data_IF_110899327816
#
_entry.id   IF_110899327816
#
_cell.length_a   1.000
_cell.length_b   1.000
_cell.length_c   1.000
_cell.angle_alpha   90.00
_cell.angle_beta   90.00
_cell.angle_gamma   90.00
#
_symmetry.space_group_name_H-M   'P 1'
#
loop_
_entity.id
_entity.type
_entity.pdbx_description
1 polymer ?
#
# COMPACT_ATOMS: atom_id res chain seq x y z
N UNK A 1 26.86 5.22 -6.56
CA UNK A 1 27.21 5.64 -5.08
C UNK A 1 26.23 7.39 -4.50
N UNK A 2 25.40 7.23 -3.50
CA UNK A 2 24.91 8.33 -2.94
C UNK A 2 25.26 9.77 -3.19
N UNK A 3 26.60 9.86 -3.02
CA UNK A 3 27.04 11.02 -2.96
C UNK A 3 27.46 11.46 -4.42
N UNK A 4 27.98 10.53 -5.26
CA UNK A 4 27.92 10.64 -6.82
C UNK A 4 27.09 10.80 -7.17
N UNK A 5 25.83 10.69 -7.27
CA UNK A 5 24.57 10.72 -8.27
C UNK A 5 23.92 12.31 -8.06
N UNK A 6 24.77 13.29 -7.05
CA UNK A 6 23.99 14.57 -6.92
C UNK A 6 22.82 14.80 -7.08
N UNK A 7 22.17 13.67 -5.80
CA UNK A 7 21.07 14.25 -4.69
C UNK A 7 20.65 15.19 -4.03
N UNK A 8 19.89 15.69 -3.91
CA UNK A 8 19.47 17.17 -3.30
C UNK A 8 18.87 16.49 -1.93
N UNK A 9 17.82 15.12 -2.11
CA UNK A 9 17.22 14.68 -0.99
C UNK A 9 17.02 13.15 -1.51
N UNK A 10 17.22 12.68 -0.53
CA UNK A 10 16.74 11.05 -0.36
C UNK A 10 15.19 10.31 -0.01
N UNK A 11 14.64 9.87 -0.49
CA UNK A 11 13.41 9.26 -0.62
C UNK A 11 13.32 7.92 0.25
N UNK A 12 12.46 7.76 1.48
CA UNK A 12 12.53 6.01 1.83
C UNK A 12 11.52 5.52 2.08
N UNK A 13 10.81 4.82 0.85
CA UNK A 13 9.40 4.07 1.42
C UNK A 13 9.81 2.86 2.42
N UNK A 14 10.03 3.10 3.50
CA UNK A 14 10.03 2.09 4.85
C UNK A 14 11.19 0.96 4.06
N UNK A 15 12.24 1.12 3.71
CA UNK A 15 13.78 0.65 3.72
C UNK A 15 14.24 0.60 4.35
N UNK A 16 14.36 -0.72 4.83
CA UNK A 16 15.59 -0.80 6.09
C UNK A 16 17.06 -0.65 5.82
N UNK A 17 17.44 -1.14 4.73
CA UNK A 17 18.71 -0.72 4.51
C UNK A 17 19.21 0.73 4.14
N UNK A 18 18.05 1.27 3.82
CA UNK A 18 18.26 2.78 3.68
C UNK A 18 18.54 3.55 4.94
N UNK A 19 17.55 3.25 5.59
CA UNK A 19 18.07 3.96 6.94
C UNK A 19 18.93 3.67 7.86
N UNK A 20 19.22 2.36 7.76
CA UNK A 20 20.81 2.06 8.57
C UNK A 20 22.14 2.47 7.71
N UNK A 21 21.68 2.52 6.02
CA UNK A 21 22.62 3.48 5.38
C UNK A 21 23.30 4.92 5.83
N UNK A 22 21.64 5.82 5.31
CA UNK A 22 21.83 7.21 5.84
C UNK A 22 22.33 7.14 7.66
N UNK A 23 22.14 6.00 8.58
CA UNK A 23 22.82 6.08 9.87
C UNK A 23 23.98 6.52 9.91
N UNK A 24 24.36 5.17 9.25
CA UNK A 24 26.15 4.76 9.14
C UNK A 24 26.77 5.61 9.14
N UNK A 25 26.64 6.33 7.44
CA UNK A 25 27.19 7.35 6.51
C UNK A 25 26.95 8.78 6.80
N UNK A 26 26.07 8.93 7.48
CA UNK A 26 25.84 10.38 7.92
C UNK A 26 25.95 11.54 6.86
N UNK A 27 25.11 11.34 5.62
CA UNK A 27 25.22 11.86 4.59
C UNK A 27 24.46 13.13 4.65
N UNK A 28 24.92 14.62 4.44
CA UNK A 28 24.64 15.73 4.59
C UNK A 28 23.35 15.98 3.13
N UNK A 29 23.04 15.09 3.13
CA UNK A 29 21.62 14.73 1.93
C UNK A 29 20.28 15.14 2.81
N UNK A 30 19.30 14.85 3.19
CA UNK A 30 18.33 14.99 4.08
C UNK A 30 17.43 13.73 3.47
N UNK A 31 17.46 13.08 4.64
CA UNK A 31 16.63 11.49 4.39
C UNK A 31 15.30 11.98 4.67
N UNK A 32 13.84 11.69 3.84
CA UNK A 32 12.54 11.72 4.04
C UNK A 32 11.50 10.70 3.91
N UNK A 33 11.77 10.09 5.12
CA UNK A 33 10.87 8.61 4.98
C UNK A 33 9.17 9.11 5.03
N UNK A 34 8.59 8.10 4.12
CA UNK A 34 7.48 7.77 3.77
C UNK A 34 6.36 6.72 3.94
N UNK A 35 5.50 6.64 4.35
CA UNK A 35 4.76 5.28 4.80
C UNK A 35 3.66 5.45 5.99
N UNK A 36 2.74 4.84 5.88
CA UNK A 36 1.58 4.36 6.80
C UNK A 36 2.40 3.96 8.28
N UNK A 37 4.15 2.99 8.61
CA UNK A 37 3.74 2.17 9.12
C UNK A 37 4.54 3.28 10.29
N UNK A 38 4.97 4.59 9.77
CA UNK A 38 5.31 5.49 10.74
C UNK A 38 4.55 6.20 11.84
N UNK A 39 3.24 5.77 11.66
CA UNK A 39 2.20 5.77 12.52
C UNK A 39 2.29 5.65 14.16
N UNK A 40 2.77 3.96 13.82
CA UNK A 40 2.98 3.08 14.91
C UNK A 40 4.12 3.39 15.71
N UNK A 41 4.93 4.21 15.18
CA UNK A 41 5.97 5.28 16.24
C UNK A 41 5.24 6.68 16.86
N UNK A 42 3.66 6.97 16.36
CA UNK A 42 2.73 8.12 17.09
C UNK A 42 2.18 7.79 18.14
N UNK A 43 1.91 8.62 19.23
CA UNK A 43 1.88 8.17 20.65
C UNK A 43 0.44 7.74 20.64
N UNK A 44 -0.06 8.68 19.95
CA UNK A 44 -1.87 8.47 19.67
C UNK A 44 -2.46 7.43 18.90
N UNK A 45 -1.13 6.85 18.17
CA UNK A 45 -2.09 5.67 17.61
C UNK A 45 -1.92 4.47 18.43
N UNK A 46 -3.02 3.80 18.23
CA UNK A 46 -3.26 2.48 18.81
C UNK A 46 -3.40 1.07 18.00
N UNK A 47 -2.30 0.14 18.20
CA UNK A 47 -2.55 -0.98 17.52
C UNK A 47 -4.19 -1.38 17.69
N UNK A 48 -4.17 -2.03 16.68
CA UNK A 48 -5.74 -2.76 17.07
C UNK A 48 -5.48 -4.17 17.83
N UNK A 49 -6.39 -4.42 18.86
CA UNK A 49 -5.77 -5.88 19.64
C UNK A 49 -5.85 -7.23 18.86
N UNK A 50 -5.19 -7.70 19.64
CA UNK A 50 -4.49 -9.19 19.40
C UNK A 50 -3.90 -9.29 18.02
N UNK A 51 -2.94 -8.51 18.03
CA UNK A 51 -1.60 -8.74 16.74
C UNK A 51 -0.73 -10.01 16.54
N UNK A 52 -0.80 -11.08 15.49
CA UNK A 52 0.16 -12.17 16.02
C UNK A 52 1.63 -11.96 16.50
N UNK A 53 2.33 -10.38 15.83
CA UNK A 53 3.64 -9.87 16.24
C UNK A 53 3.46 -8.90 17.57
N UNK A 54 4.08 -8.93 18.11
CA UNK A 54 3.95 -8.34 19.36
C UNK A 54 4.55 -6.48 18.97
N UNK A 55 3.78 -5.19 19.60
CA UNK A 55 3.64 -3.93 19.27
C UNK A 55 5.07 -3.60 18.88
N UNK A 56 6.01 -3.82 20.37
CA UNK A 56 7.35 -3.66 20.53
C UNK A 56 7.82 -3.99 19.07
N UNK A 57 7.91 -5.08 18.85
CA UNK A 57 8.87 -5.76 17.26
C UNK A 57 8.67 -4.61 16.32
N UNK A 58 7.53 -4.21 16.42
CA UNK A 58 7.19 -3.41 14.60
C UNK A 58 7.23 -1.80 15.30
N UNK A 59 7.53 -1.49 16.19
CA UNK A 59 7.94 -0.40 16.77
C UNK A 59 9.27 -0.27 16.05
N UNK A 60 10.14 -1.38 17.05
CA UNK A 60 11.80 -1.33 16.85
C UNK A 60 12.00 -1.30 15.52
N UNK A 61 11.35 -2.39 14.81
CA UNK A 61 11.78 -2.31 13.12
C UNK A 61 11.51 -1.53 12.53
N UNK A 62 10.59 -0.25 12.91
CA UNK A 62 9.73 0.89 12.42
C UNK A 62 10.70 2.15 12.43
N UNK A 63 11.69 1.66 13.62
CA UNK A 63 12.98 2.75 14.22
C UNK A 63 13.83 2.69 12.94
N UNK A 64 14.16 1.16 13.16
CA UNK A 64 15.30 0.99 12.15
C UNK A 64 15.18 1.78 10.65
N UNK A 65 13.87 1.33 10.22
CA UNK A 65 13.65 2.03 8.81
C UNK A 65 13.74 3.53 8.72
N UNK A 66 14.08 4.53 9.96
CA UNK A 66 14.13 5.71 10.03
C UNK A 66 15.22 6.35 10.80
N UNK A 67 16.21 5.50 10.95
CA UNK A 67 17.22 5.77 11.54
C UNK A 67 18.12 7.54 11.48
N UNK A 68 18.19 7.39 10.09
CA UNK A 68 18.94 8.65 9.60
C UNK A 68 18.08 10.07 9.32
N UNK A 69 16.66 9.27 9.33
CA UNK A 69 15.62 10.36 8.80
C UNK A 69 15.55 11.95 9.52
N UNK A 70 16.20 12.83 8.72
CA UNK A 70 15.36 14.56 8.93
C UNK A 70 13.83 14.84 8.90
N UNK A 71 13.12 13.66 8.36
CA UNK A 71 11.84 13.90 8.84
C UNK A 71 11.27 12.35 8.40
N UNK A 72 9.75 12.35 9.05
CA UNK A 72 9.31 11.15 8.98
C UNK A 72 7.41 11.94 8.27
N UNK A 73 7.27 11.28 7.56
CA UNK A 73 5.57 11.52 6.75
C UNK A 73 4.87 10.55 7.06
N UNK A 74 4.04 10.65 8.06
CA UNK A 74 3.17 9.60 8.13
C UNK A 74 1.56 9.41 7.43
N UNK A 75 1.70 8.49 6.78
CA UNK A 75 0.32 8.33 5.60
C UNK A 75 -0.80 7.89 6.36
N UNK A 76 -1.76 8.40 6.97
CA UNK A 76 -3.20 8.61 7.43
C UNK A 76 -4.52 9.11 6.85
N UNK A 77 -5.44 8.09 6.81
CA UNK A 77 -6.51 9.09 6.51
C UNK A 77 -7.45 9.35 7.56
N UNK A 78 -6.91 9.17 8.40
CA UNK A 78 -7.29 9.81 10.28
C UNK A 78 -6.24 10.70 10.33
N UNK A 79 -6.76 12.08 10.50
CA UNK A 79 -5.82 13.02 11.46
C UNK A 79 -5.24 12.39 12.97
N UNK A 80 -4.66 12.34 13.30
CA UNK A 80 -3.70 11.95 14.42
C UNK A 80 -3.15 13.32 14.85
N UNK A 81 -2.59 14.51 14.26
CA UNK A 81 -1.74 16.12 14.44
C UNK A 81 -0.31 15.23 14.42
N UNK A 82 0.41 16.78 13.63
CA UNK A 82 1.84 16.18 14.21
C UNK A 82 2.21 16.00 15.44
N UNK A 83 3.74 15.22 15.35
CA UNK A 83 4.28 14.99 16.60
C UNK A 83 5.57 15.52 16.19
N UNK A 84 5.85 16.40 17.07
CA UNK A 84 7.39 16.99 16.96
C UNK A 84 8.60 16.20 17.68
N UNK A 85 8.18 15.80 18.78
CA UNK A 85 9.10 15.50 19.52
C UNK A 85 9.93 13.90 18.87
N UNK A 86 9.13 13.36 18.11
CA UNK A 86 9.86 12.36 16.65
C UNK A 86 10.12 12.65 15.98
N UNK A 87 9.71 13.53 15.31
CA UNK A 87 9.61 14.41 14.07
C UNK A 87 8.61 13.69 13.11
N UNK A 88 7.92 13.40 13.88
CA UNK A 88 6.55 12.83 12.79
C UNK A 88 5.44 13.82 11.97
N UNK A 89 5.46 13.94 10.62
CA UNK A 89 4.30 14.92 10.57
C UNK A 89 3.32 14.35 9.60
N UNK A 90 1.78 13.90 10.17
CA UNK A 90 0.73 13.25 10.03
C UNK A 90 0.53 13.72 8.64
N UNK A 91 0.30 13.07 7.14
CA UNK A 91 0.10 13.90 5.87
C UNK A 91 -0.92 12.76 5.48
N UNK A 92 -1.84 13.29 4.73
CA UNK A 92 -3.12 12.62 3.75
C UNK A 92 -2.05 11.51 2.73
N UNK A 93 -2.93 10.26 2.66
CA UNK A 93 -2.24 9.32 1.61
C UNK A 93 -2.11 9.99 0.15
N UNK A 94 -0.75 9.65 -0.54
CA UNK A 94 -0.31 9.40 -1.60
C UNK A 94 -1.46 9.02 -2.52
N UNK A 95 -2.33 10.10 -3.36
CA UNK A 95 -3.42 9.87 -4.28
C UNK A 95 -2.62 10.13 -5.78
N UNK A 96 -2.43 9.46 -6.73
CA UNK A 96 -2.29 9.83 -8.23
C UNK A 96 -3.72 10.61 -8.57
N UNK A 97 -3.58 11.98 -9.34
CA UNK A 97 -4.13 12.68 -10.09
C UNK A 97 -5.39 12.14 -10.74
N UNK A 98 -5.45 10.74 -11.33
CA UNK A 98 -6.34 10.36 -12.19
C UNK A 98 -7.12 9.28 -11.16
N UNK A 99 -6.75 9.00 -9.94
CA UNK A 99 -7.93 8.57 -8.64
C UNK A 99 -8.62 9.83 -7.83
N UNK A 100 -8.37 10.64 -8.17
CA UNK A 100 -9.17 12.06 -7.68
C UNK A 100 -10.07 12.87 -8.75
N UNK A 101 -9.61 12.76 -9.87
CA UNK A 101 -10.64 13.11 -10.86
C UNK A 101 -11.46 12.02 -11.70
N UNK A 102 -11.42 10.86 -11.25
CA UNK A 102 -12.35 9.52 -11.72
C UNK A 102 -13.46 9.99 -11.95
N UNK A 103 -14.18 9.71 -12.61
CA UNK A 103 -15.68 9.63 -12.27
C UNK A 103 -16.59 8.39 -12.29
N UNK A 104 -17.13 8.31 -10.96
CA UNK A 104 -17.53 7.56 -10.51
C UNK A 104 -19.36 6.73 -11.15
N UNK A 105 -19.16 5.64 -11.00
CA UNK A 105 -20.19 4.91 -11.89
C UNK A 105 -21.06 3.74 -10.67
N UNK A 106 -22.37 3.56 -10.80
CA UNK A 106 -22.46 1.92 -9.97
C UNK A 106 -22.71 1.05 -10.94
N UNK A 107 -21.79 -0.12 -10.46
CA UNK A 107 -21.42 -1.49 -11.61
C UNK A 107 -22.16 -2.08 -10.38
N UNK A 108 -22.90 -3.57 -11.00
CA UNK A 108 -22.80 -4.28 -9.86
C UNK A 108 -22.03 -5.83 -10.26
N UNK A 109 -20.68 -5.57 -9.47
CA UNK A 109 -19.51 -6.32 -9.60
C UNK A 109 -19.09 -6.01 -8.59
N UNK A 110 -18.39 -6.78 -7.81
CA UNK A 110 -17.22 -6.82 -7.04
C UNK A 110 -15.89 -7.10 -7.80
N UNK A 111 -14.86 -6.33 -6.72
CA UNK A 111 -13.81 -6.12 -7.57
C UNK A 111 -12.64 -6.71 -6.76
N UNK A 112 -11.62 -6.90 -7.08
CA UNK A 112 -10.75 -7.51 -5.70
C UNK A 112 -9.15 -7.62 -6.62
N UNK A 113 -7.94 -6.90 -5.63
CA UNK A 113 -6.60 -7.42 -6.15
C UNK A 113 -6.28 -8.21 -5.17
N UNK A 114 -5.02 -9.24 -5.95
CA UNK A 114 -4.45 -10.00 -5.32
C UNK A 114 -3.09 -9.72 -5.33
N UNK A 115 -2.12 -9.43 -5.06
CA UNK A 115 -0.81 -9.43 -4.60
C UNK A 115 0.24 -10.94 -5.15
N UNK A 116 -0.79 -11.69 -4.80
CA UNK A 116 -0.14 -13.41 -5.01
C UNK A 116 -1.21 -14.30 -5.57
N UNK A 117 -0.80 -14.24 -6.93
CA UNK A 117 -1.94 -15.64 -7.78
C UNK A 117 -2.18 -16.87 -6.72
N UNK A 118 -1.52 -17.30 -5.96
CA UNK A 118 -2.03 -18.41 -5.36
C UNK A 118 -3.38 -18.56 -4.62
N UNK A 119 -3.81 -17.15 -4.36
CA UNK A 119 -5.09 -16.99 -3.95
C UNK A 119 -6.44 -17.19 -4.92
N UNK A 120 -6.24 -17.30 -6.42
CA UNK A 120 -7.00 -17.69 -7.30
C UNK A 120 -7.91 -18.53 -7.40
N UNK A 121 -7.25 -19.79 -6.46
CA UNK A 121 -7.63 -21.15 -6.01
C UNK A 121 -9.35 -20.55 -4.71
N UNK A 122 -8.37 -19.93 -4.31
CA UNK A 122 -9.60 -19.49 -3.00
C UNK A 122 -10.62 -18.56 -3.51
N UNK A 123 -10.53 -17.55 -4.44
CA UNK A 123 -11.42 -17.06 -5.17
C UNK A 123 -12.11 -17.69 -6.04
N UNK A 124 -11.93 -18.65 -6.89
CA UNK A 124 -12.40 -19.79 -7.78
C UNK A 124 -13.55 -20.49 -7.00
N UNK A 125 -12.96 -21.25 -5.41
CA UNK A 125 -13.23 -22.14 -4.62
C UNK A 125 -14.54 -21.17 -3.54
N UNK A 126 -14.66 -19.63 -3.74
CA UNK A 126 -15.89 -18.75 -3.36
C UNK A 126 -16.70 -18.81 -4.74
N UNK A 127 -16.64 -18.43 -5.99
CA UNK A 127 -17.14 -18.33 -6.53
C UNK A 127 -17.90 -19.68 -7.07
N UNK A 128 -17.56 -20.47 -6.78
CA UNK A 128 -18.30 -22.08 -7.12
C UNK A 128 -19.58 -21.86 -6.53
N UNK A 129 -19.46 -21.66 -4.80
CA UNK A 129 -20.58 -21.23 -4.26
C UNK A 129 -21.28 -19.96 -3.93
N UNK A 130 -21.49 -18.87 -5.12
CA UNK A 130 -21.92 -17.77 -5.45
C UNK A 130 -22.37 -17.51 -6.79
N UNK A 131 -22.12 -18.16 -7.87
CA UNK A 131 -21.82 -18.28 -9.30
C UNK A 131 -22.97 -17.39 -9.66
N UNK A 132 -23.70 -16.41 -9.25
CA UNK A 132 -24.74 -15.59 -10.13
C UNK A 132 -23.65 -13.66 -9.70
N UNK A 133 -22.22 -13.77 -8.57
CA UNK A 133 -21.96 -12.83 -8.19
C UNK A 133 -20.70 -12.59 -9.40
N UNK A 134 -21.05 -11.62 -10.11
CA UNK A 134 -19.93 -10.83 -10.76
C UNK A 134 -18.78 -10.52 -10.25
N UNK A 135 -17.35 -10.62 -10.45
CA UNK A 135 -16.55 -10.57 -9.87
C UNK A 135 -15.48 -10.37 -11.21
N UNK A 136 -14.56 -9.49 -10.65
CA UNK A 136 -13.54 -9.00 -11.56
C UNK A 136 -12.20 -8.79 -10.55
N UNK A 137 -11.05 -9.62 -10.61
CA UNK A 137 -9.97 -9.90 -9.70
C UNK A 137 -8.57 -9.37 -10.72
N UNK A 138 -7.55 -8.53 -10.25
CA UNK A 138 -6.76 -8.05 -11.04
C UNK A 138 -5.47 -9.12 -10.24
N UNK A 139 -4.68 -9.25 -10.82
CA UNK A 139 -3.39 -10.33 -10.21
C UNK A 139 -2.00 -10.14 -10.88
N UNK A 140 -1.03 -10.51 -10.25
CA UNK A 140 0.33 -10.05 -10.73
C UNK A 140 0.64 -11.45 -11.29
N UNK A 141 0.25 -11.61 -12.72
CA UNK A 141 0.04 -12.45 -13.79
C UNK A 141 0.65 -12.00 -14.60
N UNK A 142 2.45 -11.87 -15.46
CA UNK A 142 2.83 -11.52 -16.17
C UNK A 142 2.21 -12.19 -17.64
N UNK A 143 2.31 -13.82 -17.45
CA UNK A 143 2.20 -14.59 -18.57
C UNK A 143 0.63 -14.57 -18.96
N UNK A 144 -0.28 -14.36 -18.06
CA UNK A 144 -1.56 -14.36 -18.41
C UNK A 144 -2.38 -13.50 -19.43
N UNK A 145 -3.46 -13.91 -20.18
CA UNK A 145 -3.79 -13.47 -21.07
C UNK A 145 -4.83 -11.90 -20.04
N UNK A 146 -4.45 -10.21 -21.27
CA UNK A 146 -5.17 -9.42 -20.46
C UNK A 146 -6.41 -9.73 -19.50
N UNK A 147 -7.06 -10.66 -19.91
CA UNK A 147 -8.47 -11.14 -19.29
C UNK A 147 -8.75 -12.34 -19.48
N UNK A 148 -8.66 -12.95 -18.11
CA UNK A 148 -8.98 -14.42 -18.57
C UNK A 148 -10.39 -15.17 -17.73
N UNK A 149 -11.35 -15.08 -18.94
CA UNK A 149 -12.37 -15.30 -18.13
C UNK A 149 -12.55 -16.44 -17.81
N UNK A 150 -12.76 -17.03 -16.27
CA UNK A 150 -13.81 -18.31 -15.69
C UNK A 150 -14.72 -18.75 -16.28
N UNK A 151 -15.50 -17.50 -16.60
CA UNK A 151 -17.24 -18.32 -16.87
C UNK A 151 -17.50 -16.89 -17.66
N UNK A 152 -18.98 -16.73 -16.87
CA UNK A 152 -19.58 -15.42 -17.01
C UNK A 152 -19.64 -14.20 -16.39
N UNK A 153 -19.33 -14.72 -14.73
CA UNK A 153 -19.28 -13.76 -13.88
C UNK A 153 -18.39 -13.96 -13.20
N UNK A 154 -17.32 -14.41 -13.56
CA UNK A 154 -15.65 -14.38 -12.98
C UNK A 154 -14.82 -14.51 -13.77
N UNK A 155 -14.15 -12.96 -13.90
CA UNK A 155 -12.71 -12.52 -14.99
C UNK A 155 -11.60 -12.13 -14.09
N UNK A 156 -10.42 -12.70 -14.35
CA UNK A 156 -9.16 -12.74 -13.64
C UNK A 156 -8.59 -11.77 -14.98
N UNK A 157 -7.75 -10.41 -14.33
CA UNK A 157 -7.38 -9.37 -14.95
C UNK A 157 -5.90 -8.86 -14.67
N UNK A 158 -5.21 -8.68 -16.17
CA UNK A 158 -3.50 -8.32 -15.68
C UNK A 158 -3.79 -7.12 -15.10
N UNK A 159 -2.55 -7.08 -14.43
CA UNK A 159 -2.62 -5.43 -13.59
C UNK A 159 -2.52 -4.63 -14.80
N UNK A 160 -3.47 -3.44 -14.58
CA UNK A 160 -3.30 -2.53 -15.48
C UNK A 160 -3.77 -1.29 -14.85
N UNK A 161 -3.12 -0.24 -14.52
CA UNK A 161 -3.42 0.89 -14.09
C UNK A 161 -4.51 1.61 -14.44
N UNK A 162 -4.96 2.18 -15.57
CA UNK A 162 -6.27 2.89 -15.86
C UNK A 162 -6.94 2.04 -15.70
N UNK A 163 -7.22 0.93 -15.87
CA UNK A 163 -8.55 -0.49 -16.18
C UNK A 163 -8.58 -1.14 -14.67
N UNK A 164 -7.67 -0.80 -13.74
CA UNK A 164 -7.82 -0.86 -12.43
C UNK A 164 -8.75 0.07 -11.56
N UNK A 165 -8.06 1.78 -11.90
CA UNK A 165 -8.55 3.09 -11.25
C UNK A 165 -10.37 2.53 -11.94
N UNK A 166 -10.64 2.49 -13.11
CA UNK A 166 -12.13 2.60 -13.89
C UNK A 166 -13.02 1.27 -12.82
N UNK A 167 -12.25 0.55 -12.71
CA UNK A 167 -13.21 -0.56 -12.55
C UNK A 167 -13.18 -0.56 -10.72
N UNK A 168 -12.27 0.22 -10.42
CA UNK A 168 -12.97 0.63 -8.80
C UNK A 168 -13.84 1.49 -8.28
N UNK A 169 -13.90 2.43 -9.47
CA UNK A 169 -14.70 3.93 -9.05
C UNK A 169 -15.62 3.31 -9.27
N UNK A 170 -16.27 1.95 -10.10
CA UNK A 170 -17.58 1.59 -10.50
C UNK A 170 -18.21 0.38 -9.70
N UNK A 171 -16.95 -0.32 -8.91
CA UNK A 171 -17.43 -1.52 -7.92
C UNK A 171 -18.25 -1.38 -6.92
N UNK A 172 -19.11 -2.83 -6.61
CA UNK A 172 -19.93 -2.50 -5.18
C UNK A 172 -19.28 -2.58 -4.01
N UNK A 173 -18.55 -4.03 -4.43
CA UNK A 173 -17.21 -3.62 -3.23
C UNK A 173 -15.87 -4.32 -3.70
N UNK A 174 -15.15 -3.87 -3.04
CA UNK A 174 -13.88 -3.92 -3.12
C UNK A 174 -13.08 -5.00 -2.25
N UNK A 175 -12.63 -6.24 -2.67
CA UNK A 175 -11.68 -7.04 -1.83
C UNK A 175 -10.48 -7.01 -2.21
N UNK A 176 -9.43 -6.71 -0.81
CA UNK A 176 -8.05 -7.05 -1.58
C UNK A 176 -7.61 -7.90 -0.02
N UNK A 177 -5.94 -8.69 -0.76
CA UNK A 177 -5.48 -9.11 0.54
C UNK A 177 -4.49 -7.84 1.58
N UNK A 178 -4.49 -7.76 2.44
CA UNK A 178 -3.62 -7.16 3.42
C UNK A 178 -2.36 -7.33 3.57
#
# INVERSE_FOLDING_TARGET
DIQECGADIIINFYEVLCGITCSLFRFSIPEVCIGHQYLFLHPSFQMPGKYPVPESLLKYFTRITCMGATAKLALSIRDYGDEPVHGIKVVPPLLRQEAKTIIRHHGDYIMGYMLNAGFAEDVKAWHEKHPHTHLHFFWDQPDAPEELKVDDTLTFHRINDEKFLKMMAGCKAFATTA
#
